data_IF_290056456346
#
_entry.id   IF_290056456346
#
_cell.length_a   1.000
_cell.length_b   1.000
_cell.length_c   1.000
_cell.angle_alpha   90.00
_cell.angle_beta   90.00
_cell.angle_gamma   90.00
#
_symmetry.space_group_name_H-M   'P 1'
#
loop_
_entity.id
_entity.type
_entity.pdbx_description
1 polymer ?
#
# COMPACT_ATOMS: atom_id res chain seq x y z
N UNK A 1 8.59 26.30 -17.06
CA UNK A 1 7.95 27.42 -16.65
C UNK A 1 7.28 27.57 -15.52
N UNK A 2 6.82 26.75 -15.02
CA UNK A 2 5.46 26.26 -13.92
C UNK A 2 6.13 26.74 -12.58
N UNK A 3 7.22 25.69 -12.30
CA UNK A 3 7.83 25.24 -10.87
C UNK A 3 8.60 27.15 -10.22
N UNK A 4 8.97 27.95 -11.34
CA UNK A 4 9.65 29.27 -10.64
C UNK A 4 8.47 29.97 -10.52
N UNK A 5 7.95 30.26 -10.97
CA UNK A 5 6.51 30.63 -10.42
C UNK A 5 5.82 30.39 -9.03
N UNK A 6 6.45 29.55 -8.60
CA UNK A 6 5.35 28.60 -7.16
C UNK A 6 6.21 29.34 -6.04
N UNK A 7 7.73 29.65 -6.55
CA UNK A 7 8.59 29.78 -5.51
C UNK A 7 8.69 31.36 -5.32
N UNK A 8 8.83 32.05 -6.10
CA UNK A 8 8.26 33.54 -6.38
C UNK A 8 7.59 34.12 -5.05
N UNK A 9 6.41 33.49 -5.57
CA UNK A 9 5.15 33.77 -4.86
C UNK A 9 5.18 33.19 -3.14
N UNK A 10 5.78 32.36 -2.75
CA UNK A 10 5.98 31.71 -1.61
C UNK A 10 7.32 32.40 -1.03
N UNK A 11 8.04 33.28 -1.82
CA UNK A 11 8.97 33.97 -1.18
C UNK A 11 8.30 35.23 -0.78
N UNK A 12 7.35 35.70 -1.50
CA UNK A 12 6.74 36.96 -1.07
C UNK A 12 5.84 36.53 0.11
N UNK A 13 5.26 35.64 0.41
CA UNK A 13 3.92 35.11 1.38
C UNK A 13 4.88 35.18 2.56
N UNK A 14 5.87 34.18 2.40
CA UNK A 14 6.69 33.62 3.64
C UNK A 14 7.69 35.22 4.61
N UNK A 15 8.07 36.06 3.54
CA UNK A 15 8.59 37.78 3.74
C UNK A 15 7.69 37.73 4.56
N UNK A 16 6.47 38.10 4.05
CA UNK A 16 5.56 39.05 4.74
C UNK A 16 5.09 38.52 6.24
N UNK A 17 5.09 36.64 5.82
CA UNK A 17 4.57 36.51 7.32
C UNK A 17 5.78 36.47 8.32
N UNK A 18 7.08 36.23 7.79
CA UNK A 18 8.25 36.80 9.04
C UNK A 18 7.93 37.99 9.44
N UNK A 19 7.73 39.08 8.39
CA UNK A 19 7.89 40.02 8.87
C UNK A 19 6.43 40.69 9.80
N UNK A 20 5.81 39.88 10.16
CA UNK A 20 4.24 39.71 10.66
C UNK A 20 4.50 39.26 12.03
N UNK A 21 5.36 38.29 11.89
CA UNK A 21 5.77 37.04 12.80
C UNK A 21 6.65 37.86 14.16
N UNK A 22 7.65 38.54 13.36
CA UNK A 22 8.96 39.42 14.01
C UNK A 22 8.29 40.08 14.86
N UNK A 23 7.14 41.20 13.80
CA UNK A 23 6.77 42.27 14.63
C UNK A 23 5.77 41.76 16.21
N UNK A 24 5.61 40.60 16.03
CA UNK A 24 5.04 39.49 17.43
C UNK A 24 6.25 39.44 18.31
N UNK A 25 6.68 38.83 17.96
CA UNK A 25 8.16 39.09 18.92
C UNK A 25 9.35 40.05 19.54
N UNK A 26 9.02 41.25 18.30
CA UNK A 26 9.95 42.77 18.88
C UNK A 26 8.77 43.86 19.58
N UNK A 27 7.88 43.23 20.63
CA UNK A 27 7.66 44.45 21.64
C UNK A 27 8.73 44.22 22.64
N UNK A 28 9.74 43.59 22.38
CA UNK A 28 11.35 43.70 22.69
C UNK A 28 12.17 44.40 21.65
N UNK A 29 12.61 45.73 21.81
CA UNK A 29 13.52 46.31 21.48
C UNK A 29 13.31 48.05 20.68
N UNK A 30 13.55 49.06 21.26
CA UNK A 30 13.76 50.28 20.72
C UNK A 30 14.59 50.45 19.75
N UNK A 31 13.92 50.65 18.25
CA UNK A 31 13.93 51.96 17.52
C UNK A 31 13.36 51.71 16.00
N UNK A 32 13.06 52.52 15.56
CA UNK A 32 11.56 52.49 14.56
C UNK A 32 12.59 52.77 13.12
N UNK A 33 13.84 53.08 13.21
CA UNK A 33 14.65 53.25 12.41
C UNK A 33 15.08 52.07 11.75
N UNK A 34 15.55 50.46 12.22
CA UNK A 34 15.62 49.50 11.24
C UNK A 34 14.27 48.62 10.57
N UNK A 35 13.41 49.10 10.73
CA UNK A 35 11.99 48.57 9.81
C UNK A 35 11.95 49.25 9.35
N UNK A 36 11.90 50.47 9.02
CA UNK A 36 11.81 51.39 7.71
C UNK A 36 12.72 50.87 6.35
N UNK A 37 13.99 50.47 7.14
CA UNK A 37 15.05 50.32 6.08
C UNK A 37 14.59 49.04 5.63
N UNK A 38 14.22 48.04 6.47
CA UNK A 38 14.14 46.49 5.74
C UNK A 38 13.08 46.75 5.03
N UNK A 39 12.01 47.36 5.15
CA UNK A 39 10.73 47.30 4.47
C UNK A 39 11.29 47.86 3.23
N UNK A 40 11.77 49.31 3.01
CA UNK A 40 12.33 49.67 1.77
C UNK A 40 13.29 48.79 1.31
N UNK A 41 14.12 47.94 1.76
CA UNK A 41 15.13 47.29 1.23
C UNK A 41 14.47 46.15 0.26
N UNK A 42 13.36 45.69 0.77
CA UNK A 42 12.49 44.71 0.08
C UNK A 42 11.72 45.18 -0.83
N UNK A 43 11.13 46.43 -0.72
CA UNK A 43 10.22 46.80 -1.80
C UNK A 43 11.39 47.46 -2.92
N UNK A 44 11.98 47.51 -2.75
CA UNK A 44 13.61 48.11 -4.17
C UNK A 44 13.90 46.90 -4.50
N UNK A 45 14.01 45.53 -3.68
CA UNK A 45 14.21 44.84 -4.30
C UNK A 45 13.33 43.68 -5.35
N UNK A 46 12.64 44.03 -5.06
CA UNK A 46 10.64 43.57 -5.35
C UNK A 46 10.68 44.08 -6.93
N UNK A 47 10.58 45.82 -6.77
CA UNK A 47 10.42 46.23 -7.90
C UNK A 47 11.71 46.03 -8.96
N UNK A 48 12.83 45.71 -8.23
CA UNK A 48 14.22 46.17 -9.29
C UNK A 48 14.19 44.67 -9.99
N UNK A 49 13.10 43.78 -9.46
CA UNK A 49 13.47 42.24 -9.98
C UNK A 49 12.13 42.32 -11.01
N UNK A 50 10.89 42.88 -10.49
CA UNK A 50 9.54 42.30 -11.53
C UNK A 50 9.91 43.66 -12.86
N UNK A 51 11.17 44.21 -13.37
CA UNK A 51 11.14 45.45 -14.33
C UNK A 51 12.38 44.49 -14.97
N UNK A 52 13.34 43.87 -14.17
CA UNK A 52 14.46 42.53 -14.90
C UNK A 52 13.76 41.69 -15.58
N UNK A 53 12.33 41.39 -15.29
CA UNK A 53 11.67 40.42 -16.00
C UNK A 53 10.71 41.02 -17.50
N UNK A 54 10.36 41.83 -17.39
CA UNK A 54 9.35 42.50 -18.89
C UNK A 54 10.74 43.38 -19.60
N UNK A 55 12.02 44.03 -19.40
CA UNK A 55 12.96 44.39 -20.55
C UNK A 55 14.56 44.18 -19.95
N UNK A 56 14.89 43.73 -20.65
CA UNK A 56 16.45 42.62 -20.39
C UNK A 56 17.94 44.10 -19.94
N UNK A 57 17.60 45.24 -20.01
CA UNK A 57 18.62 46.21 -19.62
C UNK A 57 17.91 47.03 -18.56
N UNK A 58 18.67 47.86 -17.55
CA UNK A 58 17.60 49.08 -16.74
C UNK A 58 17.80 50.55 -17.47
N UNK A 59 17.11 51.20 -16.77
CA UNK A 59 17.03 52.33 -17.52
C UNK A 59 17.14 53.60 -16.53
N UNK A 60 17.88 54.80 -16.33
CA UNK A 60 18.11 55.34 -15.42
C UNK A 60 17.09 56.16 -14.55
N UNK A 61 17.72 56.61 -13.52
CA UNK A 61 17.05 56.46 -12.16
C UNK A 61 15.74 58.06 -12.34
N UNK A 62 15.63 58.41 -13.21
CA UNK A 62 14.23 59.62 -13.33
C UNK A 62 13.06 58.97 -14.37
N UNK A 63 13.38 58.29 -14.41
CA UNK A 63 11.94 57.13 -15.23
C UNK A 63 11.05 56.68 -14.10
N UNK A 64 11.39 56.56 -12.92
CA UNK A 64 10.51 55.73 -11.87
C UNK A 64 9.59 56.24 -11.45
N UNK A 65 9.41 57.61 -11.05
CA UNK A 65 8.31 58.71 -10.32
C UNK A 65 6.58 57.94 -10.27
N UNK A 66 5.85 58.01 -12.11
CA UNK A 66 4.73 57.70 -11.30
C UNK A 66 4.11 56.36 -11.03
N UNK A 67 4.66 55.28 -11.12
CA UNK A 67 4.25 53.74 -11.24
C UNK A 67 4.92 53.42 -9.55
N UNK A 68 5.81 53.99 -9.45
CA UNK A 68 6.18 54.14 -7.76
C UNK A 68 5.91 54.66 -6.80
N UNK A 69 5.35 56.15 -7.06
CA UNK A 69 4.38 57.06 -6.34
C UNK A 69 2.45 56.07 -5.92
N UNK A 70 2.33 55.19 -6.94
CA UNK A 70 0.80 54.63 -6.92
C UNK A 70 1.23 53.51 -5.93
N UNK A 71 1.81 52.65 -6.04
CA UNK A 71 2.38 51.64 -5.33
C UNK A 71 2.75 51.95 -3.89
N UNK A 72 3.37 52.86 -3.92
CA UNK A 72 3.63 53.48 -2.19
C UNK A 72 2.69 53.95 -1.64
N UNK A 73 1.80 54.86 -2.65
CA UNK A 73 0.17 55.03 -2.02
C UNK A 73 -0.24 54.09 -1.15
N UNK A 74 -0.61 53.03 -2.25
CA UNK A 74 -1.34 52.17 -1.89
C UNK A 74 -0.89 51.26 -0.70
N UNK A 75 0.55 50.93 -0.48
CA UNK A 75 1.10 50.39 0.83
C UNK A 75 1.14 51.15 1.29
N UNK A 76 1.17 52.73 1.72
CA UNK A 76 0.88 53.59 3.04
C UNK A 76 -0.45 53.47 2.99
N UNK A 77 -1.14 54.00 2.42
CA UNK A 77 -2.86 53.70 2.74
C UNK A 77 -3.10 52.29 3.48
N UNK A 78 -2.46 51.29 3.25
CA UNK A 78 -2.98 49.72 4.02
C UNK A 78 -2.11 49.81 5.09
N UNK A 79 -0.94 50.61 5.69
CA UNK A 79 -0.39 50.84 6.61
C UNK A 79 -0.58 51.79 7.69
N UNK A 80 -1.70 52.81 7.17
CA UNK A 80 -2.36 53.95 7.92
C UNK A 80 -3.23 53.17 8.41
N UNK A 81 -4.40 51.90 7.68
CA UNK A 81 -5.28 51.91 8.38
C UNK A 81 -5.30 50.64 9.43
N UNK A 82 -3.90 49.93 9.18
CA UNK A 82 -3.29 48.98 10.46
C UNK A 82 -3.07 50.07 11.34
N UNK A 83 -2.26 51.10 11.57
CA UNK A 83 -2.02 51.89 12.59
C UNK A 83 -3.04 52.74 13.27
N UNK A 84 -3.94 52.68 13.06
CA UNK A 84 -4.85 53.92 13.18
C UNK A 84 -4.96 54.99 13.70
N UNK A 85 -4.08 55.85 12.61
CA UNK A 85 -3.83 57.21 12.50
C UNK A 85 -5.31 57.53 11.34
N UNK A 86 -6.31 58.04 12.05
CA UNK A 86 -7.86 58.79 11.62
C UNK A 86 -7.36 59.79 11.25
N UNK A 87 -7.57 59.70 9.58
CA UNK A 87 -7.57 61.68 8.98
C UNK A 87 -8.16 60.68 7.72
N UNK A 88 -9.53 61.02 7.71
CA UNK A 88 -10.28 61.00 6.28
C UNK A 88 -11.71 61.81 6.14
N UNK A 89 -11.50 62.88 5.68
CA UNK A 89 -12.16 63.40 5.52
C UNK A 89 -13.74 63.35 4.61
N UNK A 90 -14.87 63.90 4.40
CA UNK A 90 -16.20 63.43 4.24
C UNK A 90 -16.17 63.14 2.43
N UNK A 91 -15.55 62.82 1.64
CA UNK A 91 -15.35 62.71 0.16
C UNK A 91 -14.52 61.11 0.05
N UNK A 92 -15.47 60.31 0.47
CA UNK A 92 -15.16 58.56 -0.46
C UNK A 92 -16.06 58.18 0.22
N UNK A 93 -17.61 58.34 0.39
CA UNK A 93 -18.56 57.26 0.41
C UNK A 93 -17.86 56.33 -1.17
N UNK A 94 -17.39 56.31 -1.77
CA UNK A 94 -17.62 55.78 -3.07
C UNK A 94 -16.63 53.91 -3.29
N UNK A 95 -16.15 53.86 -2.40
CA UNK A 95 -15.23 52.66 -2.41
C UNK A 95 -15.34 52.00 -0.92
N UNK A 96 -16.91 51.88 -0.49
CA UNK A 96 -17.10 50.61 0.45
C UNK A 96 -17.64 49.28 -0.76
N UNK A 97 -17.62 49.74 -2.13
CA UNK A 97 -17.94 48.28 -2.54
C UNK A 97 -17.10 47.55 -2.94
N UNK A 98 -16.55 46.73 -3.45
CA UNK A 98 -15.02 45.89 -3.57
C UNK A 98 -13.97 45.78 -3.02
N UNK A 99 -14.19 45.14 -1.71
CA UNK A 99 -12.80 44.32 -1.03
C UNK A 99 -13.28 43.06 -0.58
N UNK A 100 -13.44 42.00 -1.51
CA UNK A 100 -13.93 40.67 -0.45
C UNK A 100 -12.15 40.35 0.03
N UNK A 101 -11.94 39.78 1.39
CA UNK A 101 -10.93 40.44 2.10
C UNK A 101 -9.94 39.17 0.90
N UNK A 102 -8.36 39.13 1.29
CA UNK A 102 -7.25 38.71 0.07
C UNK A 102 -7.76 36.73 0.51
N UNK A 103 -8.23 37.10 1.86
CA UNK A 103 -8.18 35.23 2.29
C UNK A 103 -9.84 34.87 1.44
N UNK A 104 -10.15 35.46 1.10
CA UNK A 104 -11.41 35.05 0.06
C UNK A 104 -11.15 34.65 -1.19
N UNK A 105 -10.26 35.44 -1.84
CA UNK A 105 -9.66 35.32 -2.97
C UNK A 105 -9.10 34.02 -3.09
N UNK A 106 -8.24 34.07 -1.99
CA UNK A 106 -7.03 33.31 -1.67
C UNK A 106 -7.72 31.75 -1.83
N UNK A 107 -9.10 31.50 -0.71
CA UNK A 107 -9.77 30.24 -0.79
C UNK A 107 -10.64 29.56 -2.42
N UNK A 108 -10.73 31.29 -2.89
CA UNK A 108 -11.92 30.80 -4.07
C UNK A 108 -10.68 30.76 -5.20
N UNK A 109 -9.28 30.97 -4.97
CA UNK A 109 -8.34 30.74 -6.21
C UNK A 109 -7.77 29.34 -5.68
N UNK A 110 -7.57 28.90 -4.69
CA UNK A 110 -7.36 27.86 -4.15
C UNK A 110 -8.26 26.52 -4.32
N UNK A 111 -9.58 27.40 -4.20
CA UNK A 111 -11.08 26.12 -4.43
C UNK A 111 -11.13 25.71 -6.37
N UNK A 112 -10.51 27.00 -7.03
CA UNK A 112 -10.01 26.89 -8.56
C UNK A 112 -8.75 26.34 -8.94
N UNK A 113 -8.12 26.32 -8.40
CA UNK A 113 -7.24 25.06 -8.72
C UNK A 113 -7.02 23.71 -8.32
N UNK A 114 -7.83 23.36 -7.67
CA UNK A 114 -8.81 22.20 -7.20
C UNK A 114 -9.28 22.28 -8.34
N UNK A 115 -8.77 22.19 -9.57
CA UNK A 115 -9.86 21.38 -10.81
C UNK A 115 -10.48 20.29 -10.08
N UNK A 116 -11.88 19.82 -10.35
CA UNK A 116 -12.40 18.63 -9.42
C UNK A 116 -12.30 17.57 -10.46
N UNK A 117 -11.00 17.23 -10.24
CA UNK A 117 -10.86 15.91 -10.86
C UNK A 117 -11.97 15.02 -11.28
N UNK A 118 -12.68 14.84 -12.58
CA UNK A 118 -13.50 14.10 -13.12
C UNK A 118 -13.42 12.75 -12.13
N UNK A 119 -14.18 11.85 -11.52
CA UNK A 119 -14.23 10.81 -10.68
C UNK A 119 -13.23 9.66 -12.34
N UNK A 120 -13.75 9.69 -13.23
CA UNK A 120 -13.11 9.24 -14.74
C UNK A 120 -11.46 9.08 -14.27
N UNK A 121 -11.03 10.65 -14.74
CA UNK A 121 -9.26 10.84 -14.50
C UNK A 121 -8.77 10.09 -13.15
N UNK A 122 -9.55 10.52 -12.17
CA UNK A 122 -8.68 10.06 -11.22
C UNK A 122 -9.10 8.77 -10.96
N UNK A 123 -9.57 7.15 -11.45
CA UNK A 123 -9.77 6.46 -11.37
C UNK A 123 -8.87 5.71 -12.74
N UNK A 124 -8.28 6.68 -13.97
CA UNK A 124 -7.45 6.16 -14.58
C UNK A 124 -5.92 6.50 -14.33
N UNK A 125 -5.66 8.04 -13.73
CA UNK A 125 -4.24 7.87 -12.94
C UNK A 125 -3.79 6.96 -12.07
N UNK A 126 -4.95 6.58 -11.60
CA UNK A 126 -4.50 5.62 -10.21
C UNK A 126 -4.18 4.21 -10.97
N UNK A 127 -5.14 3.82 -12.09
CA UNK A 127 -4.41 2.17 -12.60
C UNK A 127 -3.27 2.16 -13.40
N UNK A 128 -3.58 3.26 -13.93
CA UNK A 128 -2.15 3.74 -14.75
C UNK A 128 -0.54 3.01 -13.91
N UNK A 129 -0.69 3.78 -12.82
CA UNK A 129 0.48 3.34 -12.03
C UNK A 129 -0.04 2.03 -11.12
N UNK A 130 -0.55 1.31 -11.35
CA UNK A 130 -0.70 -0.42 -10.82
C UNK A 130 0.25 -1.31 -12.02
N UNK A 131 0.75 -1.61 -10.90
CA UNK A 131 1.78 -3.08 -11.52
C UNK A 131 0.41 -3.77 -12.49
N UNK A 132 1.23 -4.43 -13.32
CA UNK A 132 0.46 -5.65 -14.52
C UNK A 132 0.09 -6.73 -13.02
N UNK A 133 -0.85 -7.43 -13.69
CA UNK A 133 -1.21 -8.73 -12.52
C UNK A 133 -2.36 -7.90 -11.44
N UNK A 134 -1.94 -6.76 -10.91
CA UNK A 134 -2.27 -6.24 -9.48
C UNK A 134 -3.98 -6.47 -9.52
N UNK A 135 -4.66 -7.13 -8.90
CA UNK A 135 -6.18 -7.17 -8.43
C UNK A 135 -6.57 -6.16 -7.63
N UNK A 136 -7.33 -5.15 -8.31
CA UNK A 136 -8.04 -4.53 -7.15
C UNK A 136 -9.74 -4.45 -6.98
N UNK A 137 -10.40 -3.63 -6.04
CA UNK A 137 -11.80 -3.51 -5.87
C UNK A 137 -12.03 -1.93 -5.95
N UNK A 138 -13.53 -1.60 -5.04
CA UNK A 138 -13.69 -0.84 -4.97
C UNK A 138 -13.20 0.29 -4.11
N UNK A 139 -12.94 -0.83 -3.10
CA UNK A 139 -11.94 0.19 -1.85
C UNK A 139 -10.76 0.44 -1.80
N UNK A 140 -10.12 0.16 -3.30
CA UNK A 140 -8.88 0.23 -3.24
C UNK A 140 -9.16 2.09 -3.57
N UNK A 141 -10.03 2.56 -4.54
CA UNK A 141 -10.28 3.18 -4.60
C UNK A 141 -10.78 4.80 -3.22
N UNK A 142 -10.15 6.17 -3.26
CA UNK A 142 -10.90 6.88 -1.85
C UNK A 142 -11.66 7.43 -2.42
N UNK A 143 -12.91 7.62 -2.63
CA UNK A 143 -13.75 8.25 -3.50
C UNK A 143 -15.42 8.31 -2.24
N UNK A 144 -15.52 9.49 -2.48
CA UNK A 144 -16.76 9.65 -1.34
C UNK A 144 -17.94 8.98 -1.99
N UNK A 145 -19.24 8.65 -1.14
CA UNK A 145 -19.97 7.22 -1.32
C UNK A 145 -20.77 8.04 -2.27
N UNK A 146 -21.03 9.29 -2.46
CA UNK A 146 -21.63 9.75 -3.50
C UNK A 146 -21.57 9.59 -5.03
N UNK A 147 -19.94 9.54 -4.95
CA UNK A 147 -19.23 9.36 -6.20
C UNK A 147 -19.38 7.75 -6.55
N UNK A 148 -19.46 6.46 -6.14
CA UNK A 148 -19.57 5.14 -6.10
C UNK A 148 -19.97 5.02 -7.54
N UNK A 149 -21.38 5.46 -7.68
CA UNK A 149 -21.67 5.05 -9.42
C UNK A 149 -21.56 5.92 -10.36
N UNK A 150 -20.46 7.16 -10.32
CA UNK A 150 -19.45 7.25 -11.63
C UNK A 150 -18.45 6.46 -11.58
N UNK A 151 -17.77 5.61 -10.09
CA UNK A 151 -16.65 4.78 -10.29
C UNK A 151 -16.91 3.56 -10.71
N UNK A 152 -18.09 3.27 -11.02
CA UNK A 152 -18.54 2.11 -11.18
C UNK A 152 -18.78 2.23 -12.77
N UNK A 153 -19.21 3.14 -13.27
CA UNK A 153 -19.04 3.60 -14.73
C UNK A 153 -18.06 4.05 -15.00
N UNK A 154 -16.99 4.47 -14.81
CA UNK A 154 -15.73 4.57 -15.32
C UNK A 154 -14.63 3.18 -15.15
N UNK A 155 -14.87 2.31 -14.48
CA UNK A 155 -14.07 1.24 -14.36
C UNK A 155 -14.78 0.39 -15.38
N UNK A 156 -16.15 0.29 -15.52
CA UNK A 156 -17.18 -0.46 -16.72
C UNK A 156 -16.58 0.17 -18.41
N UNK A 157 -16.06 1.24 -17.93
CA UNK A 157 -15.95 1.91 -19.83
C UNK A 157 -14.35 1.28 -19.77
N UNK A 158 -13.73 1.01 -19.15
CA UNK A 158 -11.65 0.88 -18.70
C UNK A 158 -11.95 -0.78 -19.33
N UNK A 159 -12.86 -1.34 -18.38
CA UNK A 159 -13.15 -2.99 -18.83
C UNK A 159 -13.64 -2.78 -20.15
N UNK A 160 -14.41 -2.03 -20.85
CA UNK A 160 -14.86 -1.94 -22.26
C UNK A 160 -13.94 -1.83 -23.28
N UNK A 161 -12.77 -1.09 -22.71
CA UNK A 161 -11.30 -0.56 -23.59
C UNK A 161 -10.45 -1.56 -23.82
N UNK A 162 -10.59 -2.62 -22.71
CA UNK A 162 -9.72 -3.44 -22.80
C UNK A 162 -8.44 -3.18 -21.78
N UNK A 163 -8.13 -2.28 -21.19
CA UNK A 163 -7.33 -1.62 -20.14
C UNK A 163 -7.15 -2.28 -18.79
N UNK A 164 -8.21 -2.55 -18.63
CA UNK A 164 -8.42 -3.78 -17.26
C UNK A 164 -9.20 -4.87 -17.44
N UNK A 165 -9.37 -6.06 -16.84
CA UNK A 165 -10.36 -7.35 -17.15
C UNK A 165 -10.61 -7.46 -15.51
N UNK A 166 -12.16 -8.15 -15.90
CA UNK A 166 -13.01 -8.31 -14.50
C UNK A 166 -12.61 -9.94 -14.32
N UNK A 167 -12.10 -9.85 -12.56
CA UNK A 167 -11.71 -10.60 -12.31
C UNK A 167 -12.93 -11.76 -11.52
N UNK A 168 -13.97 -10.63 -11.08
CA UNK A 168 -15.21 -11.26 -10.72
C UNK A 168 -16.10 -9.84 -10.24
N UNK A 169 -17.48 -10.68 -9.40
CA UNK A 169 -18.25 -9.23 -9.53
C UNK A 169 -17.45 -8.24 -8.18
N UNK A 170 -17.11 -7.13 -8.53
CA UNK A 170 -16.44 -5.81 -7.59
C UNK A 170 -15.08 -5.97 -7.82
N UNK A 171 -13.95 -7.03 -8.69
CA UNK A 171 -12.80 -7.09 -8.26
C UNK A 171 -12.37 -6.99 -10.34
N UNK A 172 -11.27 -6.44 -9.97
CA UNK A 172 -10.79 -6.29 -11.65
C UNK A 172 -9.30 -6.30 -11.63
N UNK A 173 -8.23 -6.26 -12.49
CA UNK A 173 -6.80 -6.54 -12.89
C UNK A 173 -6.38 -5.90 -14.14
N UNK A 174 -5.49 -5.43 -13.61
CA UNK A 174 -5.02 -4.88 -14.76
C UNK A 174 -3.76 -6.24 -15.46
N UNK A 175 -4.45 -6.64 -16.96
CA UNK A 175 -3.89 -7.65 -17.50
C UNK A 175 -2.50 -7.27 -17.88
N UNK A 176 -1.84 -8.42 -17.74
CA UNK A 176 -0.51 -8.43 -18.23
C UNK A 176 -0.44 -8.91 -19.44
N UNK A 177 0.22 -8.83 -21.02
CA UNK A 177 -0.19 -9.25 -21.88
C UNK A 177 0.84 -10.49 -22.39
N UNK A 178 0.43 -11.68 -22.45
CA UNK A 178 1.30 -12.94 -23.04
C UNK A 178 1.43 -12.90 -24.93
N UNK A 179 2.00 -13.80 -24.40
CA UNK A 179 2.29 -14.40 -25.94
C UNK A 179 0.50 -14.80 -26.99
N UNK A 180 0.03 -15.56 -25.92
CA UNK A 180 -1.27 -15.87 -26.32
C UNK A 180 -2.50 -14.90 -25.36
N UNK A 181 -2.86 -14.05 -25.59
CA UNK A 181 -4.11 -13.33 -25.14
C UNK A 181 -3.45 -12.60 -23.58
N UNK A 182 -4.25 -12.32 -22.95
CA UNK A 182 -4.05 -11.49 -21.65
C UNK A 182 -3.35 -13.21 -20.62
N UNK A 183 -2.55 -12.61 -19.97
CA UNK A 183 -2.42 -13.40 -18.21
C UNK A 183 -2.93 -13.21 -17.05
N UNK A 184 -3.70 -14.59 -16.43
CA UNK A 184 -4.17 -14.07 -15.65
C UNK A 184 -3.35 -13.85 -13.75
N UNK A 185 -4.01 -13.08 -13.44
CA UNK A 185 -3.28 -12.64 -11.94
C UNK A 185 -3.00 -13.74 -11.29
N UNK A 186 -1.04 -13.46 -10.97
CA UNK A 186 -0.93 -14.46 -9.66
C UNK A 186 -1.75 -14.83 -8.42
N UNK A 187 -2.00 -15.95 -8.36
CA UNK A 187 -2.99 -16.98 -6.82
C UNK A 187 -3.02 -15.64 -5.68
N UNK A 188 -1.62 -15.28 -5.18
CA UNK A 188 -1.76 -14.51 -3.97
C UNK A 188 -2.57 -13.38 -4.87
N UNK A 189 -2.46 -12.59 -5.77
CA UNK A 189 -3.11 -11.20 -6.36
C UNK A 189 -3.86 -11.82 -5.98
N UNK A 190 -5.06 -12.48 -6.54
CA UNK A 190 -6.48 -13.11 -6.62
C UNK A 190 -6.73 -13.61 -5.19
N UNK A 191 -6.27 -13.85 -4.04
CA UNK A 191 -6.76 -13.83 -1.93
C UNK A 191 -6.23 -13.03 -1.84
N UNK A 192 -5.20 -11.98 -1.91
CA UNK A 192 -4.51 -11.25 -1.19
C UNK A 192 -5.53 -10.44 0.28
N UNK A 193 -6.46 -10.18 -0.36
CA UNK A 193 -7.32 -9.59 0.97
C UNK A 193 -8.33 -10.58 1.79
N UNK A 194 -7.66 -11.55 1.68
CA UNK A 194 -8.30 -12.86 2.43
C UNK A 194 -7.28 -13.30 2.69
N UNK A 195 -5.97 -13.36 2.83
CA UNK A 195 -4.86 -13.27 3.67
C UNK A 195 -4.58 -12.23 4.64
N UNK A 196 -4.96 -11.12 4.23
CA UNK A 196 -4.16 -10.66 5.93
C UNK A 196 -5.98 -9.41 5.97
N UNK A 197 -5.56 -9.05 7.54
CA UNK A 197 -6.38 -8.06 7.81
C UNK A 197 -5.96 -7.02 8.96
N UNK A 198 -6.27 -5.80 8.40
CA UNK A 198 -5.20 -4.81 9.40
C UNK A 198 -4.00 -5.07 9.59
N UNK A 199 -3.01 -5.69 8.19
CA UNK A 199 -1.39 -6.06 8.05
C UNK A 199 -1.20 -7.15 8.70
N UNK A 200 -1.95 -7.90 9.77
CA UNK A 200 -1.67 -8.99 9.99
C UNK A 200 -2.32 -10.51 9.25
N UNK A 201 -1.36 -11.50 9.11
CA UNK A 201 -1.91 -12.17 8.07
C UNK A 201 -3.00 -13.56 9.31
N UNK A 202 -4.20 -13.26 8.70
CA UNK A 202 -5.33 -14.43 9.03
C UNK A 202 -5.11 -15.81 8.05
N UNK A 203 -4.94 -15.87 7.33
CA UNK A 203 -4.19 -17.03 6.38
C UNK A 203 -3.25 -17.09 5.27
N UNK A 204 -3.29 -18.14 4.94
CA UNK A 204 -1.84 -18.44 3.98
C UNK A 204 -2.52 -19.33 2.70
N UNK A 205 -2.17 -19.12 1.90
CA UNK A 205 -1.80 -20.11 0.63
C UNK A 205 -1.68 -21.58 0.85
N UNK A 206 -1.91 -22.32 0.61
CA UNK A 206 -1.87 -23.79 0.81
C UNK A 206 -2.14 -24.89 -0.16
N UNK A 207 -2.19 -25.90 -0.06
CA UNK A 207 -2.48 -27.25 -0.97
C UNK A 207 -1.98 -27.06 -1.86
N UNK A 208 -3.08 -27.39 -3.23
CA UNK A 208 -2.47 -27.45 -4.49
C UNK A 208 -1.47 -26.24 -5.14
N UNK A 209 -1.84 -24.90 -4.54
CA UNK A 209 -0.64 -24.08 -5.45
C UNK A 209 0.53 -23.73 -4.25
N UNK A 210 0.90 -24.90 -3.06
CA UNK A 210 1.97 -24.85 -2.68
C UNK A 210 2.67 -25.78 -3.26
N UNK A 211 1.49 -27.29 -3.53
CA UNK A 211 2.31 -28.79 -4.13
C UNK A 211 2.99 -28.23 -5.48
N UNK A 212 2.29 -27.15 -6.53
CA UNK A 212 3.48 -26.68 -7.01
C UNK A 212 4.67 -25.80 -7.12
N UNK A 213 4.39 -24.67 -5.73
CA UNK A 213 5.77 -24.34 -5.65
C UNK A 213 6.83 -24.84 -5.15
N UNK A 214 6.67 -25.64 -4.60
CA UNK A 214 7.24 -26.57 -3.59
C UNK A 214 7.96 -27.62 -4.33
N UNK A 215 7.56 -27.90 -5.65
CA UNK A 215 8.52 -29.18 -6.75
C UNK A 215 7.32 -30.18 -6.77
N UNK A 216 6.36 -30.58 -5.81
CA UNK A 216 5.47 -31.90 -5.72
C UNK A 216 5.17 -32.43 -7.09
N UNK A 217 4.44 -31.55 -7.62
CA UNK A 217 3.80 -31.74 -8.96
C UNK A 217 3.71 -30.18 -9.97
N UNK A 218 3.70 -30.11 -11.12
CA UNK A 218 3.74 -29.51 -12.27
C UNK A 218 2.08 -28.87 -12.52
N UNK A 219 0.99 -29.60 -12.23
CA UNK A 219 -0.25 -29.59 -12.17
C UNK A 219 -0.39 -28.61 -11.97
N UNK A 220 -1.42 -26.79 -12.03
CA UNK A 220 -1.91 -26.14 -12.05
C UNK A 220 -3.61 -26.20 -11.98
N UNK A 221 -3.77 -25.93 -11.08
CA UNK A 221 -4.98 -26.35 -10.29
C UNK A 221 -6.61 -24.63 -10.49
N UNK A 222 -7.56 -24.64 -10.66
CA UNK A 222 -7.97 -24.08 -10.65
C UNK A 222 -8.80 -23.58 -9.01
N UNK A 223 -8.58 -24.15 -8.19
CA UNK A 223 -8.59 -24.66 -6.79
C UNK A 223 -7.69 -23.77 -6.07
N UNK A 224 -7.70 -22.86 -5.48
CA UNK A 224 -6.99 -22.04 -4.63
C UNK A 224 -7.23 -22.46 -3.39
N UNK A 225 -6.24 -22.77 -2.45
CA UNK A 225 -6.44 -23.14 -0.62
C UNK A 225 -6.20 -22.44 -0.16
N UNK A 226 -7.02 -22.20 0.99
CA UNK A 226 -6.31 -20.83 2.33
C UNK A 226 -6.38 -22.05 3.43
N UNK A 227 -5.14 -21.61 4.02
CA UNK A 227 -5.04 -22.29 5.49
C UNK A 227 -5.56 -20.67 6.16
N UNK A 228 -6.43 -21.20 7.56
CA UNK A 228 -6.65 -20.03 8.19
C UNK A 228 -7.45 -20.92 9.56
N UNK A 229 -7.36 -19.73 10.70
CA UNK A 229 -7.98 -20.69 11.93
C UNK A 229 -9.56 -20.68 12.34
N UNK A 230 -9.85 -19.85 11.17
CA UNK A 230 -11.81 -19.69 11.22
C UNK A 230 -12.20 -20.77 10.01
N UNK A 231 -13.61 -21.35 10.30
CA UNK A 231 -14.31 -22.01 9.35
C UNK A 231 -14.84 -21.00 8.35
N UNK A 232 -14.69 -20.93 7.41
CA UNK A 232 -15.23 -20.00 6.25
C UNK A 232 -16.12 -21.27 5.16
N UNK A 233 -16.87 -20.30 4.60
CA UNK A 233 -17.22 -20.58 3.30
C UNK A 233 -16.63 -21.13 1.73
N UNK A 234 -16.82 -21.80 1.41
CA UNK A 234 -16.01 -21.76 0.11
C UNK A 234 -16.75 -20.69 -0.69
N UNK A 235 -16.03 -20.06 -1.63
CA UNK A 235 -16.16 -19.08 -2.68
C UNK A 235 -15.74 -19.54 -3.96
N UNK A 236 -16.38 -18.87 -5.12
CA UNK A 236 -15.74 -18.62 -6.03
C UNK A 236 -15.32 -17.00 -6.46
N UNK A 237 -14.56 -17.13 -7.15
CA UNK A 237 -13.93 -15.88 -8.07
C UNK A 237 -13.42 -15.85 -9.45
N UNK A 238 -14.65 -15.94 -10.33
CA UNK A 238 -14.04 -15.93 -11.92
C UNK A 238 -14.10 -17.46 -12.25
N UNK A 239 -13.00 -17.94 -12.55
CA UNK A 239 -12.93 -19.48 -12.49
C UNK A 239 -12.36 -20.40 -11.68
N UNK A 240 -12.00 -19.45 -10.09
CA UNK A 240 -10.79 -20.06 -9.33
C UNK A 240 -11.91 -20.10 -8.16
N UNK A 241 -12.17 -21.34 -7.80
CA UNK A 241 -12.52 -21.90 -6.60
C UNK A 241 -11.96 -21.90 -5.44
N UNK A 242 -12.48 -20.54 -4.28
CA UNK A 242 -11.01 -20.67 -3.25
C UNK A 242 -12.00 -21.65 -2.25
N UNK A 243 -11.00 -22.77 -1.50
CA UNK A 243 -11.82 -23.22 -0.34
C UNK A 243 -10.96 -22.91 1.02
N UNK A 244 -11.51 -22.88 1.64
CA UNK A 244 -10.44 -22.65 3.43
C UNK A 244 -10.54 -23.80 3.91
N UNK A 245 -8.96 -24.07 4.87
CA UNK A 245 -8.39 -25.56 5.38
C UNK A 245 -8.35 -24.99 6.43
N UNK A 246 -9.11 -25.61 7.71
CA UNK A 246 -8.26 -25.61 9.12
C UNK A 246 -7.25 -24.92 9.58
N UNK A 247 -6.59 -24.47 10.37
CA UNK A 247 -4.88 -24.61 10.43
C UNK A 247 -5.58 -23.98 12.14
N UNK A 248 -4.87 -24.97 13.15
CA UNK A 248 -4.81 -25.25 14.41
C UNK A 248 -3.46 -23.62 15.30
N UNK A 249 -2.38 -23.82 13.91
CA UNK A 249 -1.46 -22.44 14.75
C UNK A 249 -1.81 -21.39 14.46
N UNK A 250 -1.39 -20.56 15.85
CA UNK A 250 -1.65 -18.61 15.39
C UNK A 250 -0.68 -18.58 14.32
N UNK A 251 -1.25 -18.11 13.17
CA UNK A 251 -0.73 -18.05 11.80
C UNK A 251 -0.03 -16.39 12.02
N UNK A 252 1.62 -16.69 11.73
CA UNK A 252 2.13 -15.30 11.84
C UNK A 252 3.47 -15.27 10.13
N UNK A 253 3.94 -14.44 10.25
CA UNK A 253 4.67 -14.24 8.89
C UNK A 253 5.82 -14.57 8.83
N UNK A 254 6.42 -15.02 10.24
CA UNK A 254 7.51 -16.20 10.61
C UNK A 254 7.16 -17.71 9.97
N UNK A 255 6.02 -18.13 9.94
CA UNK A 255 5.79 -19.69 10.22
C UNK A 255 5.43 -19.80 9.45
N UNK A 256 4.67 -19.13 8.49
CA UNK A 256 3.66 -19.29 7.31
C UNK A 256 4.21 -20.46 6.57
N UNK A 257 5.68 -20.71 6.24
CA UNK A 257 6.31 -21.84 5.39
C UNK A 257 6.34 -22.78 5.99
N UNK A 258 6.64 -23.03 7.39
CA UNK A 258 6.13 -24.00 8.04
C UNK A 258 4.81 -25.00 8.28
N UNK A 259 4.00 -23.93 8.34
CA UNK A 259 3.09 -24.18 8.39
C UNK A 259 2.05 -24.82 6.91
N UNK A 260 2.78 -24.52 5.68
CA UNK A 260 2.92 -25.04 4.63
C UNK A 260 3.67 -26.39 4.54
N UNK A 261 4.99 -26.65 4.85
CA UNK A 261 5.28 -28.01 4.78
C UNK A 261 4.50 -28.69 5.59
N UNK A 262 4.33 -28.63 6.91
CA UNK A 262 2.93 -29.78 7.46
C UNK A 262 1.96 -29.87 7.03
N UNK A 263 1.08 -28.58 5.83
CA UNK A 263 -0.04 -29.24 5.23
C UNK A 263 0.79 -30.09 4.12
N UNK A 264 1.52 -30.14 3.76
CA UNK A 264 2.49 -30.93 2.63
C UNK A 264 2.24 -32.17 3.30
N UNK A 265 3.18 -32.35 4.40
CA UNK A 265 2.84 -33.75 5.49
C UNK A 265 1.52 -33.94 5.71
N UNK A 266 0.75 -33.34 5.57
CA UNK A 266 -0.80 -34.21 6.64
C UNK A 266 -1.30 -34.04 4.92
N UNK A 267 -1.36 -33.99 3.89
CA UNK A 267 -2.17 -33.90 2.39
C UNK A 267 -1.02 -35.00 1.69
N UNK A 268 0.10 -35.57 2.10
CA UNK A 268 1.01 -36.42 1.81
C UNK A 268 -0.15 -37.10 0.16
N UNK A 269 -1.09 -37.87 0.12
CA UNK A 269 -1.48 -38.55 -0.49
C UNK A 269 -2.42 -38.05 -1.13
N UNK A 270 -2.57 -36.65 -1.17
CA UNK A 270 -3.24 -36.21 -2.13
C UNK A 270 -2.87 -34.81 -2.97
N UNK A 271 -1.36 -35.13 -2.93
CA UNK A 271 -0.80 -34.66 -3.73
C UNK A 271 -1.09 -35.45 -5.68
N UNK A 272 -1.56 -34.51 -6.23
CA UNK A 272 -1.41 -34.99 -7.75
C UNK A 272 -0.25 -35.19 -8.42
N UNK A 273 -0.39 -35.79 -9.78
CA UNK A 273 0.57 -36.56 -9.91
C UNK A 273 2.52 -36.87 -9.35
N UNK A 274 2.14 -37.56 -8.09
CA UNK A 274 3.56 -38.06 -7.37
C UNK A 274 3.11 -39.06 -6.49
N UNK A 275 3.91 -39.80 -6.82
CA UNK A 275 3.79 -40.80 -5.75
C UNK A 275 3.88 -40.57 -4.20
N UNK A 276 3.40 -41.17 -3.02
CA UNK A 276 3.94 -40.76 -1.86
C UNK A 276 5.61 -40.83 -1.57
N UNK A 277 6.13 -42.22 -1.93
CA UNK A 277 7.46 -41.92 -2.23
C UNK A 277 8.60 -40.59 -2.34
N UNK A 278 7.97 -39.94 -3.55
CA UNK A 278 8.67 -38.87 -4.79
C UNK A 278 7.94 -37.93 -3.27
N UNK A 279 7.32 -37.85 -2.77
CA UNK A 279 6.76 -36.38 -2.21
C UNK A 279 7.62 -36.79 -0.86
N UNK A 280 7.27 -38.02 -0.10
CA UNK A 280 7.86 -37.89 1.27
C UNK A 280 9.70 -37.53 0.81
N UNK A 281 10.39 -38.14 -0.05
CA UNK A 281 11.84 -37.46 -0.57
C UNK A 281 12.06 -36.16 -0.93
N UNK A 282 11.42 -35.18 -1.22
CA UNK A 282 11.04 -33.86 -1.97
C UNK A 282 10.58 -33.07 -0.29
N UNK A 283 9.35 -33.79 0.51
CA UNK A 283 9.44 -33.56 1.70
C UNK A 283 11.15 -33.31 3.11
N UNK A 284 11.63 -34.16 2.80
CA UNK A 284 12.56 -34.79 3.41
C UNK A 284 14.06 -33.70 2.59
N UNK A 285 14.30 -33.27 1.61
CA UNK A 285 14.75 -32.36 0.70
C UNK A 285 14.52 -30.78 1.27
N UNK A 286 13.33 -30.46 1.53
CA UNK A 286 12.82 -29.02 1.87
C UNK A 286 13.23 -29.20 3.56
N UNK A 287 12.66 -30.24 4.28
CA UNK A 287 13.04 -29.93 5.72
C UNK A 287 14.76 -30.05 6.37
N UNK A 288 15.62 -30.76 5.27
CA UNK A 288 16.85 -30.24 5.31
C UNK A 288 17.52 -28.77 5.30
N UNK A 289 17.04 -28.13 4.87
CA UNK A 289 17.09 -26.57 4.23
C UNK A 289 16.45 -26.13 5.40
N UNK A 290 16.11 -26.33 6.27
CA UNK A 290 15.41 -25.50 7.49
C UNK A 290 16.59 -24.99 8.47
N UNK A 291 16.69 -24.20 9.18
CA UNK A 291 17.85 -23.42 10.27
C UNK A 291 17.17 -24.40 11.50
N UNK A 292 17.87 -24.65 12.35
CA UNK A 292 18.27 -25.27 13.72
C UNK A 292 16.83 -24.67 14.50
N UNK A 293 16.72 -23.55 14.29
CA UNK A 293 15.33 -22.94 15.28
C UNK A 293 14.30 -23.07 14.45
N UNK A 294 14.37 -23.01 13.21
CA UNK A 294 12.83 -23.57 12.56
C UNK A 294 12.53 -24.42 12.56
N UNK A 295 13.57 -26.04 12.60
CA UNK A 295 13.27 -27.42 12.87
C UNK A 295 12.63 -26.90 14.39
N UNK A 296 12.82 -26.60 14.94
CA UNK A 296 12.43 -26.52 16.58
C UNK A 296 10.98 -26.20 16.60
N UNK A 297 10.41 -25.10 15.85
CA UNK A 297 9.50 -24.59 15.57
C UNK A 297 8.63 -25.55 15.17
N UNK A 298 9.11 -26.17 13.97
CA UNK A 298 7.88 -27.01 12.93
C UNK A 298 7.61 -28.70 13.63
N UNK A 299 8.75 -28.79 14.77
CA UNK A 299 7.92 -30.13 15.32
C UNK A 299 7.36 -29.19 16.71
N UNK A 300 7.14 -28.00 17.15
CA UNK A 300 6.37 -28.02 17.96
C UNK A 300 4.79 -27.31 17.48
N UNK A 301 4.81 -26.84 16.05
CA UNK A 301 3.74 -26.50 15.26
C UNK A 301 3.03 -27.66 15.05
N UNK A 302 3.86 -28.83 14.59
CA UNK A 302 3.07 -30.32 14.67
C UNK A 302 2.38 -30.55 15.32
N UNK A 303 2.58 -30.71 16.75
CA UNK A 303 1.86 -30.93 17.64
C UNK A 303 0.16 -30.84 17.69
N UNK A 304 -0.14 -29.29 16.74
CA UNK A 304 -1.30 -29.45 16.80
C UNK A 304 -1.77 -29.95 15.76
N UNK A 305 -1.05 -30.57 15.22
CA UNK A 305 -1.79 -31.08 13.46
C UNK A 305 -2.41 -32.69 13.82
N UNK A 306 -3.12 -33.10 13.25
CA UNK A 306 -3.85 -34.80 13.16
C UNK A 306 -2.49 -35.96 13.41
N UNK A 307 -3.15 -36.55 13.97
CA UNK A 307 -2.17 -37.95 14.56
C UNK A 307 -1.10 -38.23 13.36
N UNK A 308 -1.77 -38.77 12.25
CA UNK A 308 -0.69 -38.66 11.21
C UNK A 308 0.16 -38.02 10.75
N UNK A 309 0.09 -36.67 10.82
CA UNK A 309 0.81 -35.94 10.19
C UNK A 309 1.84 -35.83 11.31
N UNK A 310 1.46 -35.77 12.34
CA UNK A 310 2.69 -35.70 13.42
C UNK A 310 3.43 -37.24 13.59
N UNK A 311 2.92 -38.02 13.55
CA UNK A 311 3.52 -39.31 12.97
C UNK A 311 4.58 -39.62 11.75
N UNK A 312 3.86 -38.87 10.63
CA UNK A 312 4.99 -38.54 9.49
C UNK A 312 6.45 -37.58 9.57
N UNK A 313 5.95 -36.50 10.39
CA UNK A 313 6.44 -35.08 10.76
C UNK A 313 8.07 -35.93 11.51
N UNK A 314 7.26 -36.69 12.67
CA UNK A 314 8.33 -37.32 13.61
C UNK A 314 9.28 -38.36 13.11
N UNK A 315 8.46 -39.40 11.84
CA UNK A 315 9.37 -39.84 11.50
C UNK A 315 10.57 -39.51 10.37
N UNK A 316 10.10 -38.79 9.65
CA UNK A 316 11.25 -37.53 8.77
C UNK A 316 12.04 -36.75 9.81
N UNK A 317 11.81 -36.48 10.63
CA UNK A 317 12.89 -35.65 11.72
C UNK A 317 13.69 -36.44 12.54
N UNK A 318 13.67 -38.17 12.91
CA UNK A 318 13.73 -38.78 12.96
C UNK A 318 15.34 -39.43 12.17
N UNK A 319 14.95 -39.32 10.39
CA UNK A 319 15.58 -39.83 9.52
C UNK A 319 16.74 -38.47 9.24
N UNK A 320 16.03 -37.09 9.94
CA UNK A 320 17.49 -36.07 9.99
C UNK A 320 18.07 -35.89 10.90
N UNK A 321 17.94 -37.05 12.20
CA UNK A 321 18.70 -37.15 13.10
C UNK A 321 18.45 -36.24 14.19
N UNK A 322 17.01 -36.09 14.74
CA UNK A 322 16.36 -34.87 15.20
C UNK A 322 15.43 -35.67 16.08
N UNK A 323 16.68 -36.64 17.03
CA UNK A 323 16.07 -37.59 17.55
C UNK A 323 14.94 -37.16 19.28
N UNK A 324 15.79 -36.09 19.93
CA UNK A 324 15.08 -35.36 20.79
C UNK A 324 13.51 -34.78 20.33
N UNK A 325 13.53 -34.24 19.19
CA UNK A 325 12.10 -33.74 18.44
C UNK A 325 11.56 -34.73 18.17
N UNK A 326 11.67 -35.72 17.60
CA UNK A 326 10.99 -36.65 16.91
C UNK A 326 10.39 -37.44 18.60
N UNK A 327 11.31 -37.76 19.80
CA UNK A 327 10.47 -38.56 20.72
C UNK A 327 9.49 -37.65 21.23
N UNK A 328 9.33 -36.41 21.13
CA UNK A 328 8.90 -35.53 21.69
C UNK A 328 7.30 -35.77 20.90
N UNK A 329 7.45 -35.54 19.38
CA UNK A 329 5.84 -36.05 18.53
C UNK A 329 6.05 -37.40 18.60
N UNK A 330 6.69 -38.62 18.89
CA UNK A 330 6.39 -39.94 19.25
C UNK A 330 5.54 -39.67 20.77
N UNK A 331 6.15 -39.23 21.63
CA UNK A 331 5.07 -39.26 23.03
C UNK A 331 3.41 -38.77 22.93
N UNK A 332 3.45 -37.53 21.90
CA UNK A 332 1.93 -37.35 21.88
C UNK A 332 1.24 -38.25 21.36
N UNK A 333 1.46 -39.31 19.70
CA UNK A 333 0.80 -40.23 19.40
C UNK A 333 -0.05 -41.29 20.72
N UNK A 334 -1.22 -41.41 20.45
CA UNK A 334 -2.14 -42.03 20.75
C UNK A 334 -1.98 -44.11 20.49
N UNK A 335 -1.47 -44.50 21.17
CA UNK A 335 -1.40 -46.39 21.09
C UNK A 335 -1.72 -46.89 20.03
N UNK A 336 -3.21 -46.80 19.34
CA UNK A 336 -3.52 -47.79 19.02
C UNK A 336 -4.11 -47.61 17.64
N UNK A 337 -3.31 -46.39 17.17
CA UNK A 337 -4.01 -45.67 15.80
C UNK A 337 -2.53 -46.04 14.78
N UNK A 338 -2.75 -47.10 13.63
CA UNK A 338 -1.53 -46.96 12.72
C UNK A 338 -2.07 -45.92 11.38
N UNK A 339 -1.15 -45.34 10.79
CA UNK A 339 -1.79 -44.51 9.36
C UNK A 339 -1.46 -45.46 8.11
N UNK A 340 -2.15 -46.00 7.07
CA UNK A 340 -1.97 -45.95 6.12
C UNK A 340 -1.61 -44.98 5.11
N UNK A 341 0.02 -44.75 4.60
CA UNK A 341 -0.15 -43.85 4.25
C UNK A 341 1.14 -44.22 2.79
N UNK A 342 1.25 -45.70 3.03
CA UNK A 342 1.55 -46.37 1.92
C UNK A 342 3.15 -45.98 1.69
N UNK A 343 4.53 -45.98 2.36
CA UNK A 343 5.89 -45.36 2.31
C UNK A 343 6.46 -46.41 2.46
N UNK A 344 7.52 -46.34 1.05
CA UNK A 344 8.74 -47.64 1.36
C UNK A 344 9.57 -47.63 2.25
N UNK A 345 9.35 -48.92 3.21
CA UNK A 345 10.32 -49.21 4.62
C UNK A 345 11.86 -48.33 4.16
N UNK A 346 12.46 -48.19 3.15
CA UNK A 346 13.56 -47.69 2.75
C UNK A 346 13.64 -46.20 2.78
N UNK A 347 12.72 -45.61 3.02
CA UNK A 347 12.44 -44.44 2.92
C UNK A 347 12.19 -44.25 4.98
N UNK A 348 11.61 -44.45 5.45
CA UNK A 348 11.70 -44.58 6.53
C UNK A 348 12.06 -45.30 7.64
N UNK A 349 13.06 -44.56 8.58
CA UNK A 349 13.82 -45.72 9.70
C UNK A 349 12.64 -45.84 10.57
N UNK A 350 12.74 -47.12 10.91
CA UNK A 350 12.12 -47.55 12.02
C UNK A 350 10.43 -47.48 11.53
N UNK A 351 9.98 -47.11 10.63
CA UNK A 351 8.59 -47.37 10.10
C UNK A 351 7.70 -47.67 11.33
N UNK A 352 7.48 -48.74 11.37
CA UNK A 352 6.80 -49.53 12.77
C UNK A 352 6.61 -48.85 14.17
N UNK A 353 7.87 -48.32 14.43
CA UNK A 353 8.16 -47.25 15.68
C UNK A 353 6.65 -45.60 15.67
N UNK A 354 6.88 -45.48 14.36
CA UNK A 354 5.84 -44.73 13.66
C UNK A 354 4.21 -44.78 13.36
N UNK A 355 3.94 -46.38 13.54
CA UNK A 355 2.78 -46.66 13.40
C UNK A 355 2.34 -46.63 12.06
N UNK A 356 3.39 -46.86 11.05
CA UNK A 356 2.75 -45.69 9.37
C UNK A 356 2.95 -47.27 8.49
N UNK A 357 1.78 -47.77 8.16
CA UNK A 357 1.56 -48.74 7.00
C UNK A 357 2.13 -48.43 5.58
#
# INVERSE_FOLDING_TARGET
MNSCIYYSINLVTNLVTIAIAQRQNILYMSNHKHFDLVVNLAITACASWEYRKEIGTLPSPSSFAPKYLILKRSIEATLDFFTGKERWGPKIILLKVTFLPAKTLLLLFLKRNTSCMKVADKVRNKIEKLPEGYVFGYDDFNIEQNEESALKVALFRLVKAGTIDRLSKGRFYKPQKGIVGNLNPDEYEIVKDLLFENQKPIGYITGYGIFNRFGFTTQLSNVIQIGTNFDKKQIQRGRYKIKFVRQWNTITNNNIYLLQLLDCIRYIKNIPDATVNQSFQRLTFLTKELSPKDIRTFASLALNYPSQARSLTGALLEKLNYNDLADRLFRSLKATTYFNVNISSDLIPNKQKWRIQ
#
